data_IF_602000877057
#
_entry.id   IF_602000877057
#
_cell.length_a   1.000
_cell.length_b   1.000
_cell.length_c   1.000
_cell.angle_alpha   90.00
_cell.angle_beta   90.00
_cell.angle_gamma   90.00
#
_symmetry.space_group_name_H-M   'P 1'
#
loop_
_entity.id
_entity.type
_entity.pdbx_description
1 polymer ?
#
# COMPACT_ATOMS: atom_id res chain seq x y z
N UNK A 1 15.97 56.00 4.02
CA UNK A 1 17.44 55.77 2.90
C UNK A 1 16.33 54.48 2.83
N UNK A 2 16.26 54.03 1.58
CA UNK A 2 15.06 52.92 1.25
C UNK A 2 16.35 51.48 1.37
N UNK A 3 15.99 51.08 2.57
CA UNK A 3 16.72 49.67 3.02
C UNK A 3 16.21 48.44 2.34
N UNK A 4 17.23 47.83 1.46
CA UNK A 4 16.92 46.64 0.71
C UNK A 4 15.54 45.90 1.36
N UNK A 5 14.37 46.25 -0.14
CA UNK A 5 12.68 45.75 0.43
C UNK A 5 13.35 44.42 0.13
N UNK A 6 13.12 43.33 -0.28
CA UNK A 6 13.22 42.32 -0.08
C UNK A 6 13.81 41.27 0.59
N UNK A 7 14.43 41.93 1.79
CA UNK A 7 14.80 41.38 3.36
C UNK A 7 13.39 41.40 4.00
N UNK A 8 13.35 43.02 3.91
CA UNK A 8 11.73 43.59 4.93
C UNK A 8 10.85 42.49 4.32
N UNK A 9 10.27 42.45 2.88
CA UNK A 9 9.15 41.68 2.67
C UNK A 9 9.32 40.13 2.72
N UNK A 10 10.69 39.49 3.13
CA UNK A 10 10.82 38.38 4.03
C UNK A 10 9.55 38.30 5.31
N UNK A 11 10.42 39.26 5.58
CA UNK A 11 10.48 39.71 7.23
C UNK A 11 8.27 39.96 7.23
N UNK A 12 8.08 40.57 6.38
CA UNK A 12 6.30 41.03 6.46
C UNK A 12 5.93 39.04 6.38
N UNK A 13 6.46 38.44 5.50
CA UNK A 13 5.91 37.15 5.06
C UNK A 13 5.99 35.99 6.20
N UNK A 14 6.77 36.30 7.65
CA UNK A 14 7.17 35.62 8.55
C UNK A 14 8.11 34.26 7.97
N UNK A 15 8.81 34.69 6.84
CA UNK A 15 10.10 33.70 6.15
C UNK A 15 11.12 33.82 7.09
N UNK A 16 10.98 35.31 7.48
CA UNK A 16 12.50 35.74 8.84
C UNK A 16 11.88 36.12 9.97
N UNK A 17 12.86 35.75 11.24
CA UNK A 17 12.18 36.20 12.17
C UNK A 17 12.87 37.66 12.22
N UNK A 18 12.44 38.40 13.56
CA UNK A 18 12.93 39.89 13.97
C UNK A 18 14.68 39.67 13.72
N UNK A 19 15.66 38.52 14.27
CA UNK A 19 16.45 38.68 14.50
C UNK A 19 17.58 38.04 13.17
N UNK A 20 17.11 37.50 13.08
CA UNK A 20 17.71 37.31 11.35
C UNK A 20 17.77 38.57 10.41
N UNK A 21 16.49 39.41 10.21
CA UNK A 21 16.17 40.31 9.73
C UNK A 21 17.44 41.57 10.11
N UNK A 22 17.46 41.62 11.78
CA UNK A 22 18.75 42.53 12.19
C UNK A 22 19.75 42.46 11.64
N UNK A 23 19.92 40.55 11.38
CA UNK A 23 21.31 40.67 11.35
C UNK A 23 21.48 40.76 9.36
N UNK A 24 20.68 40.72 8.61
CA UNK A 24 21.38 40.75 7.65
C UNK A 24 20.82 42.09 7.33
N UNK A 25 20.59 42.99 7.92
CA UNK A 25 20.65 44.38 7.73
C UNK A 25 21.96 45.22 8.27
N UNK A 26 22.24 44.54 9.42
CA UNK A 26 23.88 44.76 9.51
C UNK A 26 24.87 43.63 9.19
N UNK A 27 24.47 43.21 8.32
CA UNK A 27 25.40 42.35 7.19
C UNK A 27 26.43 43.09 6.24
N UNK A 28 28.05 42.83 6.45
CA UNK A 28 28.99 43.87 6.00
C UNK A 28 28.45 43.86 4.46
N UNK A 29 27.86 42.62 3.80
CA UNK A 29 27.56 42.22 2.63
C UNK A 29 26.65 42.63 1.70
N UNK A 30 25.76 43.32 2.85
CA UNK A 30 24.58 43.42 2.22
C UNK A 30 24.23 44.48 1.03
N UNK A 31 25.30 45.61 0.67
CA UNK A 31 25.47 45.82 -0.48
C UNK A 31 25.08 45.32 -1.83
N UNK A 32 25.68 44.32 -1.68
CA UNK A 32 26.21 43.38 -3.00
C UNK A 32 24.46 42.61 -3.28
N UNK A 33 23.78 42.67 -1.91
CA UNK A 33 22.73 42.44 -2.49
C UNK A 33 21.95 43.03 -3.63
N UNK A 34 21.78 43.27 -4.50
CA UNK A 34 20.94 43.91 -5.68
C UNK A 34 19.73 44.06 -5.16
N UNK A 35 19.09 45.48 -5.20
CA UNK A 35 17.79 46.07 -4.90
C UNK A 35 16.66 45.42 -6.26
N UNK A 36 15.51 44.46 -5.40
CA UNK A 36 14.89 44.17 -6.22
C UNK A 36 15.06 42.78 -6.41
N UNK A 37 16.39 42.29 -5.49
CA UNK A 37 16.56 40.15 -5.90
C UNK A 37 15.00 40.03 -5.59
N UNK A 38 14.70 38.75 -6.37
CA UNK A 38 14.08 37.77 -5.87
C UNK A 38 13.38 37.62 -4.71
N UNK A 39 12.70 37.31 -3.66
CA UNK A 39 12.53 36.74 -2.44
C UNK A 39 13.25 35.22 -2.68
N UNK A 40 13.45 34.24 -3.39
CA UNK A 40 14.20 32.82 -3.09
C UNK A 40 15.75 33.03 -3.14
N UNK A 41 15.91 34.50 -4.01
CA UNK A 41 16.88 34.39 -4.56
C UNK A 41 17.65 35.28 -2.85
N UNK A 42 17.49 35.86 -2.37
CA UNK A 42 17.08 36.65 -0.93
C UNK A 42 17.57 35.96 0.00
N UNK A 43 16.63 34.66 -0.11
CA UNK A 43 16.56 33.98 1.33
C UNK A 43 17.89 32.85 1.22
N UNK A 44 17.91 32.79 -0.05
CA UNK A 44 19.39 31.72 -0.54
C UNK A 44 20.59 33.19 -0.34
N UNK A 45 20.70 33.81 -0.55
CA UNK A 45 21.91 34.71 -0.08
C UNK A 45 21.95 34.64 1.86
N UNK A 46 21.04 34.51 2.64
CA UNK A 46 20.79 34.77 3.58
C UNK A 46 21.36 33.09 4.22
N UNK A 47 20.93 32.19 3.74
CA UNK A 47 21.63 30.76 3.91
C UNK A 47 23.24 30.66 3.64
N UNK A 48 23.31 31.32 2.46
CA UNK A 48 24.73 31.06 2.36
C UNK A 48 25.83 32.20 2.80
N UNK A 49 24.93 32.67 4.16
CA UNK A 49 26.01 33.73 4.90
C UNK A 49 25.52 33.44 6.36
N UNK A 50 24.72 32.00 6.49
CA UNK A 50 24.41 31.79 7.29
C UNK A 50 23.85 32.31 8.98
N UNK A 51 22.89 33.09 8.00
CA UNK A 51 21.45 34.05 9.11
C UNK A 51 20.16 33.31 8.78
N UNK A 52 20.51 32.48 7.89
CA UNK A 52 19.46 31.09 7.86
C UNK A 52 20.20 29.81 7.70
N UNK A 53 19.25 29.27 8.88
CA UNK A 53 20.29 27.74 9.03
C UNK A 53 19.88 26.84 8.23
N UNK A 54 19.94 25.60 8.48
CA UNK A 54 19.16 24.55 7.57
C UNK A 54 18.35 24.06 8.34
N UNK A 55 18.13 24.34 9.56
CA UNK A 55 17.15 23.68 10.85
C UNK A 55 16.44 24.92 10.34
N UNK A 56 16.62 26.33 10.43
CA UNK A 56 15.39 27.08 10.29
C UNK A 56 14.86 27.32 9.00
N UNK A 57 15.50 26.69 7.78
CA UNK A 57 13.81 26.92 6.53
C UNK A 57 13.63 25.60 6.87
N UNK A 58 13.80 24.06 7.62
CA UNK A 58 13.04 23.16 7.59
C UNK A 58 11.97 23.40 8.45
N UNK A 59 12.16 23.95 9.70
CA UNK A 59 11.20 24.68 10.66
C UNK A 59 10.30 25.10 10.21
N UNK A 60 10.54 26.29 9.09
CA UNK A 60 9.72 27.59 8.80
C UNK A 60 9.07 26.60 7.66
N UNK A 61 9.40 25.34 6.71
CA UNK A 61 8.79 25.02 6.15
C UNK A 61 7.12 24.10 7.00
N UNK A 62 7.29 23.58 7.89
CA UNK A 62 6.67 22.93 8.83
C UNK A 62 6.10 24.02 9.89
N UNK A 63 6.25 25.32 9.94
CA UNK A 63 5.30 26.03 10.37
C UNK A 63 4.24 26.87 9.91
N UNK A 64 4.88 26.98 8.07
CA UNK A 64 4.21 27.37 6.97
C UNK A 64 3.09 26.33 7.04
N UNK A 65 3.15 25.73 6.71
CA UNK A 65 2.55 24.77 6.29
C UNK A 65 0.99 24.75 7.38
N UNK A 66 1.16 24.74 8.97
CA UNK A 66 0.42 24.77 10.13
C UNK A 66 -0.20 26.02 10.08
N UNK A 67 0.31 27.22 9.56
CA UNK A 67 -0.31 28.71 10.40
C UNK A 67 -0.86 28.68 8.90
N UNK A 68 -0.94 28.89 8.07
CA UNK A 68 -1.16 29.39 6.55
C UNK A 68 -1.96 28.79 5.52
N UNK A 69 -2.62 29.23 5.47
CA UNK A 69 -3.91 28.32 4.10
C UNK A 69 -3.90 29.27 3.32
N UNK A 70 -4.57 28.70 2.28
CA UNK A 70 -4.96 29.64 0.20
C UNK A 70 -3.73 30.10 -0.44
N UNK A 71 -3.84 31.17 -0.52
CA UNK A 71 -3.27 32.27 -2.08
C UNK A 71 -1.57 32.44 -1.30
N UNK A 72 -1.96 32.41 0.13
CA UNK A 72 -0.81 32.93 1.19
C UNK A 72 -0.01 31.67 1.65
N UNK A 73 -0.14 30.51 1.71
CA UNK A 73 0.35 29.35 1.87
C UNK A 73 0.83 29.04 0.77
N UNK A 74 0.52 28.74 -0.93
CA UNK A 74 1.00 28.77 -1.65
C UNK A 74 2.52 29.45 -2.31
N UNK A 75 1.74 30.68 -1.89
CA UNK A 75 3.45 31.77 -1.88
C UNK A 75 4.61 31.33 -1.42
N UNK A 76 4.37 31.24 0.19
CA UNK A 76 5.46 31.08 1.00
C UNK A 76 5.92 29.92 0.62
N UNK A 77 5.43 28.38 0.23
CA UNK A 77 5.52 27.43 -0.07
C UNK A 77 6.34 27.38 -1.28
N UNK A 78 5.87 28.37 -2.20
CA UNK A 78 6.99 28.45 -3.42
C UNK A 78 8.14 29.30 -3.26
N UNK A 79 8.03 29.92 -1.95
CA UNK A 79 9.77 30.51 -1.81
C UNK A 79 10.46 29.28 -1.48
N UNK A 80 9.96 28.93 -0.80
CA UNK A 80 10.92 27.48 0.29
C UNK A 80 11.23 26.82 -0.61
N UNK A 81 10.33 26.42 -1.68
CA UNK A 81 10.75 25.43 -2.53
C UNK A 81 11.65 25.87 -3.38
N UNK A 82 11.81 27.03 -4.23
CA UNK A 82 12.93 27.20 -4.87
C UNK A 82 14.16 26.93 -4.14
N UNK A 83 14.34 27.74 -3.01
CA UNK A 83 15.55 27.65 -2.18
C UNK A 83 16.10 26.26 -1.94
N UNK A 84 15.47 25.56 -1.57
CA UNK A 84 15.38 23.86 -1.56
C UNK A 84 15.34 23.43 -2.50
N UNK A 85 14.85 23.06 -3.65
CA UNK A 85 15.10 22.65 -5.13
C UNK A 85 16.89 23.25 -5.53
N UNK A 86 17.28 24.67 -5.93
CA UNK A 86 18.50 25.01 -5.51
C UNK A 86 19.68 24.09 -5.34
N UNK A 87 19.44 24.34 -3.27
CA UNK A 87 19.98 23.50 -2.62
C UNK A 87 20.63 21.85 -2.51
N UNK A 88 19.30 21.52 -3.06
CA UNK A 88 19.53 20.26 -3.31
C UNK A 88 20.17 19.79 -4.04
N UNK A 89 20.09 20.37 -5.55
CA UNK A 89 20.50 20.27 -6.89
C UNK A 89 22.14 20.46 -6.64
N UNK A 90 22.26 21.57 -5.73
CA UNK A 90 23.95 21.46 -5.29
C UNK A 90 24.41 20.51 -4.80
N UNK A 91 23.73 19.93 -3.91
CA UNK A 91 24.39 18.82 -2.99
C UNK A 91 24.31 17.92 -4.02
N UNK A 92 23.24 17.28 -5.28
CA UNK A 92 23.57 15.96 -5.84
C UNK A 92 24.71 16.78 -7.08
N UNK A 93 24.63 17.73 -7.69
CA UNK A 93 26.16 18.50 -8.48
C UNK A 93 27.55 17.47 -7.84
N UNK A 94 27.55 18.20 -6.12
CA UNK A 94 28.86 17.56 -5.70
C UNK A 94 28.95 16.43 -5.80
N UNK A 95 27.62 15.36 -5.46
CA UNK A 95 28.05 14.15 -5.77
C UNK A 95 28.70 13.35 -6.58
N UNK A 96 28.24 13.79 -7.82
CA UNK A 96 28.80 13.78 -8.98
C UNK A 96 29.89 14.53 -9.36
N UNK A 97 30.49 15.29 -9.00
CA UNK A 97 31.51 15.87 -9.48
C UNK A 97 33.19 15.47 -8.70
N UNK A 98 32.48 15.17 -7.41
CA UNK A 98 33.18 13.79 -6.68
C UNK A 98 33.11 12.74 -7.39
N UNK A 99 32.87 12.14 -7.87
CA UNK A 99 32.73 11.04 -8.59
C UNK A 99 32.46 10.16 -7.50
N UNK A 100 31.61 10.14 -6.50
CA UNK A 100 30.61 9.77 -5.81
C UNK A 100 30.16 8.96 -6.41
N UNK A 101 28.62 9.09 -6.98
CA UNK A 101 27.78 8.94 -8.46
C UNK A 101 28.52 8.67 -9.64
N UNK A 102 27.79 7.85 -10.42
CA UNK A 102 27.75 7.40 -11.69
C UNK A 102 26.84 8.78 -12.68
N UNK A 103 27.50 9.52 -13.68
CA UNK A 103 26.78 10.11 -14.28
C UNK A 103 25.07 9.40 -14.54
N UNK A 104 25.01 8.20 -14.93
CA UNK A 104 23.65 7.64 -14.91
C UNK A 104 22.64 8.01 -13.91
N UNK A 105 23.49 7.69 -12.80
CA UNK A 105 22.79 7.35 -11.52
C UNK A 105 22.87 8.64 -11.49
N UNK A 106 23.30 9.66 -11.66
CA UNK A 106 22.99 11.36 -11.13
C UNK A 106 21.48 11.58 -12.27
N UNK A 107 21.78 11.59 -13.45
CA UNK A 107 20.61 11.36 -14.58
C UNK A 107 18.93 11.03 -13.39
N UNK A 108 19.13 9.89 -13.09
CA UNK A 108 18.47 8.99 -12.76
C UNK A 108 17.83 9.71 -11.39
N UNK A 109 18.45 10.36 -10.41
CA UNK A 109 18.19 11.08 -9.45
C UNK A 109 17.41 12.31 -9.77
N UNK A 110 17.91 12.84 -10.65
CA UNK A 110 17.59 14.46 -10.74
C UNK A 110 15.93 14.89 -10.97
N UNK A 111 15.32 14.08 -11.79
CA UNK A 111 13.87 14.17 -11.43
C UNK A 111 13.26 13.48 -10.18
N UNK A 112 13.94 13.19 -9.17
CA UNK A 112 13.73 12.43 -8.22
C UNK A 112 13.93 13.71 -6.65
N UNK A 113 14.77 14.03 -7.20
CA UNK A 113 15.32 15.08 -5.99
C UNK A 113 13.83 16.07 -5.31
N UNK A 114 13.78 16.19 -3.68
CA UNK A 114 12.58 16.53 -3.47
C UNK A 114 12.45 18.01 -3.40
N UNK A 115 11.62 18.77 -3.63
CA UNK A 115 10.80 20.16 -3.37
C UNK A 115 11.13 20.80 -2.43
N UNK A 116 11.01 19.49 -1.36
CA UNK A 116 9.69 20.38 0.51
C UNK A 116 10.56 19.46 1.39
N UNK A 117 11.36 18.62 1.00
CA UNK A 117 12.55 18.18 2.26
C UNK A 117 13.82 19.14 1.29
N UNK A 118 14.73 19.60 2.79
CA UNK A 118 15.99 19.82 2.44
C UNK A 118 17.17 18.94 2.90
N UNK A 119 18.55 19.06 1.96
CA UNK A 119 19.13 18.20 1.81
C UNK A 119 20.34 18.73 1.79
N UNK A 120 20.63 19.39 3.07
CA UNK A 120 21.32 20.43 3.06
C UNK A 120 22.63 19.73 2.83
N UNK A 121 23.07 18.64 2.90
CA UNK A 121 25.05 18.59 2.32
C UNK A 121 24.66 17.55 1.23
N UNK A 122 26.15 17.32 1.12
CA UNK A 122 25.75 16.05 -0.13
C UNK A 122 25.42 14.73 0.79
N UNK A 123 26.56 14.54 2.21
CA UNK A 123 26.11 13.01 2.88
C UNK A 123 24.64 13.06 2.91
N UNK A 124 24.04 14.34 2.96
CA UNK A 124 22.81 13.82 3.41
C UNK A 124 21.62 13.14 2.17
N UNK A 125 22.01 14.79 0.50
CA UNK A 125 21.52 13.98 -0.70
C UNK A 125 22.06 12.00 -0.40
N UNK A 126 23.07 11.59 -0.23
CA UNK A 126 23.50 10.50 -0.41
C UNK A 126 22.95 9.57 0.28
N UNK A 127 22.61 9.92 1.50
CA UNK A 127 21.67 9.21 2.30
C UNK A 127 20.12 9.16 1.86
N UNK A 128 20.04 9.81 1.54
CA UNK A 128 18.69 9.73 0.65
C UNK A 128 18.10 8.87 -0.11
N UNK A 129 19.23 9.45 -1.41
CA UNK A 129 19.42 8.36 -2.80
C UNK A 129 19.38 6.50 -2.03
N UNK A 130 19.95 6.29 -0.46
CA UNK A 130 20.03 5.11 -0.02
C UNK A 130 18.43 4.95 0.68
N UNK A 131 17.80 5.86 0.96
CA UNK A 131 16.66 5.59 1.49
C UNK A 131 15.51 5.07 0.16
N UNK A 132 15.39 6.15 -0.39
CA UNK A 132 14.45 5.85 -1.64
C UNK A 132 15.03 4.84 -2.52
N UNK A 133 15.44 4.11 -2.36
CA UNK A 133 16.49 3.25 -2.81
C UNK A 133 17.01 3.27 -4.46
N UNK A 134 17.47 4.63 -4.87
CA UNK A 134 18.07 4.64 -6.11
C UNK A 134 19.59 4.11 -6.17
N UNK A 135 20.48 4.05 -4.77
CA UNK A 135 21.31 3.29 -4.38
C UNK A 135 21.42 2.66 -3.61
N UNK A 136 21.24 1.19 -3.86
CA UNK A 136 21.36 0.03 -3.53
C UNK A 136 22.26 -0.24 -1.83
N UNK A 137 22.22 -0.86 -1.20
CA UNK A 137 22.96 -0.70 0.08
C UNK A 137 24.55 -1.24 -0.54
N UNK A 138 24.24 -2.31 -1.03
CA UNK A 138 25.48 -2.97 -1.51
C UNK A 138 26.22 -2.51 -2.69
N UNK A 139 25.68 -1.38 -3.52
CA UNK A 139 26.93 -0.67 -4.19
C UNK A 139 27.20 0.38 -3.61
N UNK A 140 26.10 1.27 -2.74
CA UNK A 140 27.10 1.51 -1.59
C UNK A 140 28.15 1.32 -0.82
N UNK A 141 27.81 -0.03 -0.64
CA UNK A 141 29.35 -0.45 0.17
C UNK A 141 30.70 -0.65 -0.99
N UNK A 142 30.21 -0.62 -2.04
CA UNK A 142 31.45 -0.88 -2.88
C UNK A 142 31.64 0.74 -3.19
N UNK A 143 30.56 1.64 -3.38
CA UNK A 143 31.28 3.28 -3.54
C UNK A 143 31.94 3.02 -2.41
N UNK A 144 31.75 3.17 -1.36
CA UNK A 144 32.59 3.42 0.37
C UNK A 144 34.22 3.20 0.33
N UNK A 145 34.00 1.70 -0.36
CA UNK A 145 35.31 0.87 -0.38
C UNK A 145 36.75 1.61 -1.33
N UNK A 146 35.58 2.43 -3.23
CA UNK A 146 36.42 2.99 -3.51
C UNK A 146 36.80 4.22 -3.80
N UNK A 147 35.96 4.80 -2.33
CA UNK A 147 36.16 6.66 -2.21
C UNK A 147 37.18 6.43 -1.28
N UNK A 148 37.38 5.33 -0.05
CA UNK A 148 38.31 5.07 0.55
C UNK A 148 39.82 4.78 0.30
N UNK A 149 39.64 4.12 -0.81
CA UNK A 149 40.76 3.64 -0.90
C UNK A 149 41.48 4.80 -2.18
N UNK A 150 41.14 5.53 -3.02
CA UNK A 150 41.32 6.73 -3.44
C UNK A 150 40.73 7.90 -3.77
N UNK A 151 39.57 7.99 -3.43
CA UNK A 151 38.78 9.34 -3.45
C UNK A 151 39.72 10.82 -2.81
N UNK A 152 39.19 12.13 -3.15
CA UNK A 152 39.41 13.04 -2.45
C UNK A 152 39.18 12.73 -1.02
N UNK A 153 39.64 13.93 -0.17
CA UNK A 153 39.32 13.97 1.62
C UNK A 153 37.40 14.70 1.45
N UNK A 154 37.20 15.13 0.54
CA UNK A 154 35.98 15.48 0.64
C UNK A 154 35.34 14.95 0.56
N UNK A 155 35.38 13.73 -0.61
CA UNK A 155 33.99 12.76 -0.98
C UNK A 155 34.07 11.97 -0.38
N UNK A 156 35.67 11.31 0.60
CA UNK A 156 35.74 10.59 1.66
C UNK A 156 34.78 11.17 3.04
N UNK A 157 34.93 12.41 3.39
CA UNK A 157 33.84 13.40 4.32
C UNK A 157 32.51 12.71 3.74
N UNK A 158 32.02 13.39 2.69
CA UNK A 158 30.80 13.10 2.72
C UNK A 158 30.35 11.53 2.38
N UNK A 159 30.97 10.39 2.18
CA UNK A 159 30.84 9.32 2.27
C UNK A 159 30.82 8.61 3.48
N UNK A 160 31.67 9.27 4.49
CA UNK A 160 31.57 8.88 6.24
C UNK A 160 30.45 9.26 6.89
N UNK A 161 30.03 10.62 6.34
CA UNK A 161 28.74 10.97 6.99
C UNK A 161 27.73 10.68 6.60
N UNK A 162 27.44 9.74 5.67
CA UNK A 162 26.67 9.18 4.80
C UNK A 162 26.76 7.94 5.99
N UNK A 163 27.83 7.00 6.07
CA UNK A 163 28.10 5.98 7.07
C UNK A 163 27.61 5.91 8.17
N UNK A 164 28.26 7.04 8.63
CA UNK A 164 27.61 7.16 9.83
C UNK A 164 26.59 7.90 10.49
N UNK A 165 25.46 8.35 9.65
CA UNK A 165 24.40 8.45 9.27
C UNK A 165 23.47 6.81 9.24
N UNK A 166 24.11 5.95 8.95
CA UNK A 166 23.64 4.45 8.57
C UNK A 166 23.67 3.90 9.74
N UNK A 167 24.79 4.01 10.38
CA UNK A 167 25.41 3.34 11.72
C UNK A 167 24.39 4.32 12.82
N UNK A 168 24.24 5.05 12.89
CA UNK A 168 23.51 6.20 13.54
C UNK A 168 22.34 5.58 13.59
N UNK A 169 21.10 5.17 12.46
CA UNK A 169 20.23 4.70 12.46
C UNK A 169 20.14 2.99 13.15
N UNK A 170 21.15 2.61 12.90
CA UNK A 170 21.17 1.00 12.95
C UNK A 170 21.63 1.32 14.67
N UNK A 171 22.33 2.31 15.44
CA UNK A 171 22.84 2.69 17.01
C UNK A 171 21.60 2.64 17.79
N UNK A 172 20.47 3.82 17.13
CA UNK A 172 19.26 4.18 17.54
C UNK A 172 18.14 3.53 17.59
N UNK A 173 18.70 2.50 16.52
CA UNK A 173 17.50 1.25 16.75
C UNK A 173 17.89 -0.06 18.05
N UNK A 174 19.40 0.62 18.34
CA UNK A 174 19.52 -0.49 19.05
C UNK A 174 19.91 0.14 20.59
N UNK A 175 20.07 1.45 20.10
CA UNK A 175 19.77 2.71 21.72
C UNK A 175 18.14 2.45 22.04
N UNK A 176 17.52 2.35 21.59
CA UNK A 176 15.92 2.67 22.05
C UNK A 176 15.74 1.20 22.53
N UNK A 177 16.34 -0.32 22.00
CA UNK A 177 16.41 -1.32 22.72
C UNK A 177 16.91 -0.80 23.70
N UNK A 178 18.49 -0.71 24.44
CA UNK A 178 18.81 -0.64 25.27
C UNK A 178 18.80 0.51 26.76
N UNK A 179 17.69 1.14 26.40
CA UNK A 179 17.47 2.12 27.52
C UNK A 179 16.03 2.03 28.05
N UNK A 180 15.30 1.17 26.85
CA UNK A 180 13.82 0.43 27.27
C UNK A 180 13.87 -1.06 28.27
N UNK A 181 15.02 -1.37 28.17
CA UNK A 181 15.37 -2.52 28.61
C UNK A 181 15.79 -3.08 29.96
N UNK A 182 16.11 -2.33 30.83
CA UNK A 182 16.32 -1.89 32.22
C UNK A 182 16.29 -1.14 33.19
N UNK A 183 14.82 -1.48 33.53
CA UNK A 183 14.68 -0.68 34.51
C UNK A 183 14.08 -2.02 36.15
N UNK A 184 15.06 -2.22 37.07
CA UNK A 184 14.49 -3.71 38.22
C UNK A 184 15.19 -4.94 37.73
N UNK A 185 14.65 -5.56 38.83
CA UNK A 185 15.51 -6.63 39.30
C UNK A 185 15.37 -8.16 38.73
N UNK A 186 16.39 -8.52 38.56
CA UNK A 186 16.91 -9.94 38.18
C UNK A 186 16.33 -11.11 38.44
N UNK A 187 15.31 -11.00 39.05
CA UNK A 187 14.49 -12.71 39.56
C UNK A 187 13.32 -12.22 38.86
N UNK A 188 12.77 -11.72 37.95
CA UNK A 188 11.69 -11.10 36.80
C UNK A 188 12.08 -11.88 35.64
N UNK A 189 12.73 -12.03 35.57
CA UNK A 189 13.50 -12.65 34.17
C UNK A 189 13.49 -14.03 33.71
N UNK A 190 13.52 -14.68 34.70
CA UNK A 190 13.38 -16.13 34.60
C UNK A 190 12.17 -16.74 34.13
N UNK A 191 11.03 -16.11 34.11
CA UNK A 191 9.90 -16.51 34.07
C UNK A 191 9.39 -15.07 32.51
N UNK A 192 9.93 -14.21 32.23
CA UNK A 192 9.12 -13.04 31.15
C UNK A 192 10.15 -13.65 29.99
N UNK A 193 11.70 -14.01 29.74
CA UNK A 193 11.77 -14.24 28.34
C UNK A 193 11.73 -15.29 27.99
N UNK A 194 10.83 -16.69 28.12
CA UNK A 194 10.20 -17.21 27.41
C UNK A 194 9.20 -17.20 26.52
N UNK A 195 8.37 -16.20 27.59
CA UNK A 195 7.26 -15.59 26.67
C UNK A 195 7.52 -14.33 25.76
N UNK A 196 8.11 -13.59 25.65
CA UNK A 196 8.41 -12.58 25.15
C UNK A 196 9.28 -13.02 23.58
N UNK A 197 9.50 -14.45 23.68
CA UNK A 197 10.28 -15.23 23.08
C UNK A 197 9.38 -15.63 21.93
N UNK A 198 8.10 -16.70 22.70
CA UNK A 198 6.73 -16.78 21.93
C UNK A 198 6.27 -15.77 21.32
N UNK A 199 5.97 -14.40 21.85
CA UNK A 199 5.71 -13.14 21.40
C UNK A 199 6.16 -12.68 20.29
N UNK A 200 7.91 -12.97 20.34
CA UNK A 200 8.27 -12.21 18.80
C UNK A 200 8.37 -13.31 17.61
N UNK A 201 7.89 -14.28 17.83
CA UNK A 201 7.76 -15.36 16.64
C UNK A 201 6.32 -15.24 16.65
N UNK A 202 5.56 -15.31 17.75
CA UNK A 202 4.15 -14.80 16.77
C UNK A 202 4.09 -13.38 15.78
N UNK A 203 5.04 -12.85 16.71
CA UNK A 203 4.43 -11.09 15.60
C UNK A 203 5.10 -11.34 14.37
N UNK A 204 6.41 -12.04 14.12
CA UNK A 204 6.78 -12.33 12.81
C UNK A 204 6.28 -13.19 11.82
N UNK A 205 5.33 -13.91 12.71
CA UNK A 205 4.50 -14.45 12.15
C UNK A 205 3.28 -13.77 11.48
N UNK A 206 3.22 -12.89 12.02
CA UNK A 206 1.54 -12.19 11.91
C UNK A 206 1.75 -11.26 11.43
N UNK A 207 2.84 -10.72 11.33
CA UNK A 207 3.07 -8.93 10.74
C UNK A 207 2.99 -8.73 9.17
N UNK A 208 2.25 -9.60 8.41
CA UNK A 208 1.81 -9.58 7.45
C UNK A 208 0.22 -10.52 7.05
N UNK A 209 -0.16 -10.94 8.43
CA UNK A 209 -1.50 -11.77 8.22
C UNK A 209 -2.45 -10.37 8.25
N UNK A 210 -3.85 -10.61 7.51
CA UNK A 210 -5.08 -10.16 7.99
C UNK A 210 -5.69 -10.50 9.22
N UNK A 211 -6.30 -9.96 9.83
CA UNK A 211 -7.10 -10.05 11.13
C UNK A 211 -7.78 -11.43 11.03
N UNK A 212 -8.05 -12.30 12.08
CA UNK A 212 -8.74 -13.14 12.43
C UNK A 212 -9.83 -12.76 12.14
N UNK A 213 -10.63 -14.40 12.13
CA UNK A 213 -11.50 -14.20 11.42
C UNK A 213 -12.79 -14.03 12.90
N UNK A 214 -12.29 -14.34 14.12
CA UNK A 214 -13.36 -14.05 15.33
C UNK A 214 -12.69 -13.23 15.74
N UNK A 215 -11.56 -11.80 15.38
CA UNK A 215 -10.99 -10.93 16.59
C UNK A 215 -12.45 -10.06 16.32
N UNK A 216 -11.99 -9.41 17.58
CA UNK A 216 -12.95 -8.64 18.01
C UNK A 216 -13.55 -7.10 16.91
N UNK A 217 -12.15 -6.43 16.65
CA UNK A 217 -12.49 -5.78 15.14
C UNK A 217 -13.26 -6.10 13.74
N UNK A 218 -12.41 -7.69 13.94
CA UNK A 218 -13.71 -8.47 12.47
C UNK A 218 -15.33 -8.17 12.59
N UNK A 219 -15.01 -8.96 13.79
CA UNK A 219 -16.93 -9.43 14.70
C UNK A 219 -17.64 -7.79 14.51
N UNK A 220 -16.85 -6.63 15.32
CA UNK A 220 -17.51 -5.60 15.32
C UNK A 220 -17.88 -4.81 13.59
N UNK A 221 -16.95 -4.98 12.86
CA UNK A 221 -16.81 -4.53 11.40
C UNK A 221 -18.39 -5.85 10.59
N UNK A 222 -17.98 -6.76 10.74
CA UNK A 222 -18.73 -7.41 9.76
C UNK A 222 -20.44 -7.35 10.97
N UNK A 223 -20.33 -7.00 11.95
CA UNK A 223 -21.77 -6.95 12.51
C UNK A 223 -22.83 -5.45 12.22
N UNK A 224 -21.68 -4.56 12.28
CA UNK A 224 -21.86 -3.44 11.54
C UNK A 224 -22.37 -3.42 10.45
N UNK A 225 -21.41 -4.27 9.43
CA UNK A 225 -22.25 -4.45 8.10
C UNK A 225 -23.65 -4.69 7.76
N UNK A 226 -23.58 -5.73 8.57
CA UNK A 226 -24.98 -6.82 8.49
C UNK A 226 -26.02 -5.84 8.97
N UNK A 227 -25.86 -5.61 10.09
CA UNK A 227 -26.98 -4.61 10.80
C UNK A 227 -27.81 -3.29 9.21
N UNK A 228 -26.50 -2.70 9.22
CA UNK A 228 -26.81 -1.99 7.96
C UNK A 228 -27.30 -2.87 6.85
N UNK A 229 -27.13 -3.59 6.19
CA UNK A 229 -27.90 -4.41 5.39
C UNK A 229 -29.36 -5.30 5.68
N UNK A 230 -29.16 -5.40 7.00
CA UNK A 230 -30.90 -5.81 7.37
C UNK A 230 -31.80 -4.82 7.03
N UNK A 231 -32.93 -5.54 6.87
CA UNK A 231 -34.56 -4.71 6.21
C UNK A 231 -34.97 -4.18 7.39
N UNK A 232 -35.24 -2.40 7.02
CA UNK A 232 -35.90 -2.14 8.32
C UNK A 232 -37.06 -2.85 8.89
N UNK A 233 -36.84 -2.91 10.03
CA UNK A 233 -38.11 -3.57 11.05
C UNK A 233 -37.28 -5.29 10.86
N UNK A 234 -36.43 -5.92 10.82
CA UNK A 234 -35.99 -6.72 11.40
C UNK A 234 -35.30 -6.94 12.57
N UNK A 235 -34.86 -7.11 13.47
CA UNK A 235 -33.82 -7.32 15.11
C UNK A 235 -32.58 -7.48 14.68
N UNK A 236 -31.76 -7.21 15.45
CA UNK A 236 -30.06 -6.75 15.47
C UNK A 236 -29.47 -8.26 15.06
N UNK A 237 -29.01 -8.12 13.88
CA UNK A 237 -28.20 -9.31 13.44
C UNK A 237 -26.97 -9.38 14.36
N UNK A 238 -26.42 -11.01 14.54
CA UNK A 238 -25.26 -10.99 15.61
C UNK A 238 -24.81 -12.56 14.21
N UNK A 239 -23.10 -12.24 14.63
CA UNK A 239 -22.12 -13.41 13.96
C UNK A 239 -22.03 -13.95 14.84
N UNK A 240 -22.54 -15.41 14.99
CA UNK A 240 -22.13 -16.53 16.25
C UNK A 240 -20.95 -17.95 15.01
N UNK A 241 -20.39 -18.64 15.65
CA UNK A 241 -19.94 -20.12 15.51
C UNK A 241 -18.46 -19.73 14.24
N UNK A 242 -18.28 -18.68 14.78
CA UNK A 242 -17.09 -18.24 13.48
C UNK A 242 -15.69 -18.71 13.71
N UNK A 243 -15.82 -19.63 12.31
CA UNK A 243 -14.40 -20.05 12.21
C UNK A 243 -13.33 -19.90 10.85
N UNK A 244 -12.71 -20.28 10.75
CA UNK A 244 -11.41 -20.06 9.48
C UNK A 244 -11.97 -21.11 8.71
N UNK A 245 -12.36 -20.97 7.37
CA UNK A 245 -11.71 -21.71 6.49
C UNK A 245 -10.26 -22.63 5.88
N UNK A 246 -9.88 -21.18 6.16
CA UNK A 246 -7.91 -21.09 5.70
C UNK A 246 -7.60 -19.72 5.02
N UNK A 247 -6.19 -19.77 5.19
CA UNK A 247 -5.94 -18.72 4.86
C UNK A 247 -4.59 -18.47 3.36
N UNK A 248 -4.99 -17.85 2.84
CA UNK A 248 -3.75 -17.99 1.45
C UNK A 248 -3.30 -16.93 1.68
N UNK A 249 -2.03 -17.34 2.09
CA UNK A 249 -0.75 -16.35 2.88
C UNK A 249 -0.08 -15.66 1.38
N UNK A 250 -0.23 -16.14 0.31
CA UNK A 250 0.52 -15.68 -0.70
C UNK A 250 -0.30 -14.62 -1.66
N UNK A 251 -1.52 -14.55 -1.26
CA UNK A 251 -2.40 -13.60 -1.74
C UNK A 251 -3.00 -12.58 -0.44
N UNK A 252 -2.36 -12.77 0.51
CA UNK A 252 -3.19 -12.57 1.77
C UNK A 252 -4.51 -11.97 2.29
N UNK A 253 -5.48 -12.82 1.72
CA UNK A 253 -6.07 -13.50 2.13
C UNK A 253 -6.79 -14.78 2.60
N UNK A 254 -7.81 -13.69 3.83
CA UNK A 254 -8.55 -15.55 4.76
C UNK A 254 -9.87 -15.80 4.46
N UNK A 255 -10.37 -16.93 4.19
CA UNK A 255 -11.51 -17.43 4.26
C UNK A 255 -12.17 -17.49 5.73
N UNK A 256 -13.95 -16.87 6.13
CA UNK A 256 -13.89 -17.54 7.48
C UNK A 256 -15.47 -17.50 7.26
N UNK A 257 -15.88 -18.54 7.71
CA UNK A 257 -17.13 -19.26 7.64
C UNK A 257 -17.82 -18.51 9.49
N UNK A 258 -19.42 -18.36 9.23
CA UNK A 258 -20.11 -18.21 10.20
C UNK A 258 -21.30 -18.76 10.39
N UNK A 259 -22.54 -18.50 11.61
CA UNK A 259 -24.02 -18.46 11.73
C UNK A 259 -24.28 -16.89 11.56
N UNK A 260 -25.23 -16.45 10.79
CA UNK A 260 -26.20 -15.25 10.81
C UNK A 260 -27.08 -15.25 12.13
N UNK A 261 -27.42 -15.15 13.03
CA UNK A 261 -28.35 -15.26 14.00
C UNK A 261 -29.35 -13.78 13.79
N UNK A 262 -30.90 -13.84 13.07
CA UNK A 262 -31.55 -12.48 13.08
C UNK A 262 -32.70 -13.15 13.34
N UNK A 263 -33.81 -12.57 14.41
CA UNK A 263 -34.92 -12.37 14.54
C UNK A 263 -34.93 -13.94 14.80
N UNK A 264 -34.38 -14.38 15.42
CA UNK A 264 -34.26 -16.30 15.85
C UNK A 264 -33.58 -16.85 14.88
N UNK A 265 -34.00 -16.80 14.03
CA UNK A 265 -33.45 -17.65 12.54
C UNK A 265 -32.22 -17.87 12.58
N UNK A 266 -31.03 -18.92 12.42
CA UNK A 266 -29.74 -19.31 12.19
C UNK A 266 -29.47 -19.55 10.57
N UNK A 267 -28.72 -18.86 10.43
CA UNK A 267 -28.57 -18.77 8.53
C UNK A 267 -26.72 -19.30 8.09
N UNK A 268 -26.27 -19.89 7.44
CA UNK A 268 -24.93 -20.37 7.29
C UNK A 268 -24.72 -18.89 6.59
N UNK A 269 -23.78 -18.71 6.68
CA UNK A 269 -22.81 -17.42 6.62
C UNK A 269 -21.38 -17.18 6.43
N UNK A 270 -20.37 -16.75 5.29
CA UNK A 270 -19.92 -16.59 5.19
C UNK A 270 -18.66 -15.35 4.53
N UNK A 271 -17.54 -14.91 4.66
CA UNK A 271 -16.88 -13.43 4.16
C UNK A 271 -15.40 -13.81 4.25
N UNK A 272 -14.96 -12.91 3.18
CA UNK A 272 -12.91 -12.87 3.36
C UNK A 272 -13.00 -11.94 4.00
N UNK A 273 -11.41 -11.79 4.55
CA UNK A 273 -10.75 -10.82 5.13
C UNK A 273 -9.47 -10.85 4.16
N UNK A 274 -9.28 -9.63 3.26
CA UNK A 274 -8.04 -9.04 2.33
C UNK A 274 -7.12 -8.10 2.93
N UNK A 275 -6.58 -7.73 2.91
CA UNK A 275 -5.81 -6.76 2.64
C UNK A 275 -6.10 -6.16 0.99
N UNK A 276 -6.00 -4.81 1.31
CA UNK A 276 -6.94 -3.82 -0.09
C UNK A 276 -5.70 -3.21 -0.17
N UNK A 277 -4.49 -3.12 -0.98
CA UNK A 277 -3.29 -2.50 -1.69
C UNK A 277 -3.26 -1.13 -2.71
N UNK A 278 -4.90 -1.31 -3.24
CA UNK A 278 -4.84 -0.30 -4.14
C UNK A 278 -5.43 1.20 -3.56
N UNK A 279 -4.33 1.57 -2.78
CA UNK A 279 -4.35 3.06 -2.19
C UNK A 279 -3.13 3.47 -1.25
N UNK A 280 -3.03 4.59 -1.16
CA UNK A 280 -1.88 5.30 -0.56
C UNK A 280 -1.54 4.79 0.88
N UNK A 281 -3.10 3.85 1.67
CA UNK A 281 -3.08 3.09 2.90
C UNK A 281 -3.61 1.89 2.67
N UNK A 282 -2.73 0.97 3.22
CA UNK A 282 -3.19 0.04 3.33
C UNK A 282 -4.33 -0.52 4.07
N UNK A 283 -5.24 -0.44 3.47
CA UNK A 283 -6.76 -1.13 4.31
C UNK A 283 -7.37 -2.35 4.35
N UNK A 284 -7.60 -2.71 5.68
CA UNK A 284 -8.66 -4.08 5.47
C UNK A 284 -9.71 -4.15 5.09
N UNK A 285 -10.10 -5.25 3.94
CA UNK A 285 -11.21 -5.56 3.12
C UNK A 285 -12.23 -6.50 3.86
N UNK A 286 -13.40 -6.24 3.56
CA UNK A 286 -13.96 -7.35 4.74
C UNK A 286 -14.90 -7.71 3.57
N UNK A 287 -15.53 -8.56 2.99
CA UNK A 287 -16.11 -8.99 1.71
C UNK A 287 -16.80 -10.19 1.87
N UNK A 288 -18.71 -9.89 1.93
CA UNK A 288 -19.51 -11.46 2.29
C UNK A 288 -19.60 -11.73 0.93
N UNK A 289 -19.79 -13.60 1.37
CA UNK A 289 -19.10 -14.64 0.74
C UNK A 289 -20.17 -15.90 0.46
N UNK A 290 -20.42 -16.92 0.02
CA UNK A 290 -21.61 -17.62 -0.05
C UNK A 290 -20.48 -19.16 1.25
N UNK A 291 -20.85 -19.54 1.66
CA UNK A 291 -19.89 -20.83 2.62
C UNK A 291 -19.57 -21.90 1.54
N UNK A 292 -19.64 -22.04 0.63
CA UNK A 292 -20.07 -23.74 -0.26
C UNK A 292 -18.12 -22.97 -0.87
N UNK A 293 -18.44 -21.47 -1.52
CA UNK A 293 -17.29 -20.79 -2.19
C UNK A 293 -16.47 -21.06 -1.58
N UNK A 294 -16.66 -20.31 -0.12
CA UNK A 294 -15.15 -20.20 1.22
C UNK A 294 -14.86 -21.57 1.57
N UNK A 295 -15.89 -22.81 1.37
CA UNK A 295 -15.35 -23.99 1.77
C UNK A 295 -14.34 -24.61 0.64
N UNK A 296 -15.19 -24.66 -0.34
CA UNK A 296 -14.33 -24.78 -1.63
C UNK A 296 -12.70 -24.45 -2.05
N UNK A 297 -12.58 -22.74 -1.82
CA UNK A 297 -11.40 -22.03 -2.83
C UNK A 297 -10.53 -22.45 -1.17
N UNK A 298 -10.68 -22.07 0.41
CA UNK A 298 -9.95 -21.83 1.18
C UNK A 298 -10.13 -23.40 2.38
N UNK A 299 -11.02 -24.41 2.31
CA UNK A 299 -11.05 -25.43 2.86
C UNK A 299 -9.88 -26.88 2.09
N UNK A 300 -8.41 -25.89 1.35
CA UNK A 300 -7.51 -26.72 1.18
C UNK A 300 -6.46 -25.84 0.77
N UNK A 301 -6.06 -25.49 1.20
CA UNK A 301 -4.46 -24.56 1.39
C UNK A 301 -3.30 -24.91 0.94
N UNK A 302 -3.06 -25.05 -0.06
CA UNK A 302 -1.63 -25.66 -0.53
C UNK A 302 -0.13 -24.44 -0.74
N UNK A 303 0.72 -24.92 0.06
CA UNK A 303 2.30 -23.81 0.10
C UNK A 303 1.71 -22.61 0.44
N UNK A 304 0.60 -21.97 1.04
CA UNK A 304 0.02 -20.76 1.15
C UNK A 304 -0.32 -20.10 -0.16
N UNK A 305 -1.54 -20.75 -0.80
CA UNK A 305 -1.80 -20.31 -2.13
C UNK A 305 -3.22 -21.68 -2.04
N UNK A 306 -4.04 -21.26 -2.95
CA UNK A 306 -4.99 -21.86 -3.06
C UNK A 306 -5.03 -23.58 -3.99
N UNK A 307 -5.04 -24.29 -3.57
CA UNK A 307 -5.05 -25.70 -4.22
C UNK A 307 -5.38 -25.95 -5.39
N UNK A 308 -6.54 -25.35 -6.34
CA UNK A 308 -7.30 -24.98 -7.41
C UNK A 308 -6.63 -24.21 -8.14
N UNK A 309 -5.61 -24.28 -8.85
CA UNK A 309 -5.44 -23.54 -9.64
C UNK A 309 -6.07 -23.49 -11.34
N UNK A 310 -7.16 -23.77 -11.92
CA UNK A 310 -7.64 -24.21 -12.53
C UNK A 310 -6.67 -25.02 -13.73
N UNK A 311 -5.48 -25.20 -13.61
CA UNK A 311 -4.41 -25.52 -14.48
C UNK A 311 -5.12 -26.65 -15.82
N UNK A 312 -4.68 -26.20 -17.08
CA UNK A 312 -3.20 -25.32 -17.44
C UNK A 312 -4.16 -24.03 -17.58
N UNK A 313 -5.19 -23.55 -17.86
CA UNK A 313 -5.81 -22.24 -17.96
C UNK A 313 -5.12 -21.17 -17.19
N UNK A 314 -5.20 -21.32 -15.93
CA UNK A 314 -5.05 -20.31 -14.93
C UNK A 314 -6.43 -19.86 -14.20
N UNK A 315 -6.81 -19.37 -13.01
CA UNK A 315 -7.65 -19.01 -12.64
C UNK A 315 -8.21 -17.61 -13.48
N UNK A 316 -7.47 -16.38 -13.57
CA UNK A 316 -7.53 -15.44 -13.99
C UNK A 316 -7.93 -15.40 -15.59
N UNK A 317 -7.25 -16.47 -16.57
CA UNK A 317 -7.59 -16.46 -17.68
C UNK A 317 -9.17 -16.97 -17.50
N UNK A 318 -9.49 -18.48 -16.52
CA UNK A 318 -10.99 -18.63 -16.97
C UNK A 318 -11.72 -18.29 -16.66
N UNK A 319 -11.40 -17.37 -15.53
CA UNK A 319 -12.43 -15.89 -15.15
C UNK A 319 -12.80 -15.34 -16.19
N UNK A 320 -11.53 -14.88 -16.96
CA UNK A 320 -12.25 -13.96 -18.01
C UNK A 320 -12.75 -14.77 -19.20
N UNK A 321 -12.35 -15.47 -19.74
CA UNK A 321 -12.98 -16.53 -20.92
C UNK A 321 -14.61 -16.68 -20.51
N UNK A 322 -14.71 -17.28 -18.87
CA UNK A 322 -16.36 -17.38 -19.05
C UNK A 322 -17.27 -16.34 -18.57
N UNK A 323 -16.30 -15.32 -18.00
CA UNK A 323 -17.40 -13.90 -18.33
C UNK A 323 -17.52 -13.04 -19.68
N UNK A 324 -16.21 -13.30 -20.72
CA UNK A 324 -16.30 -13.14 -22.24
C UNK A 324 -17.64 -13.93 -22.56
N UNK A 325 -17.62 -15.54 -22.35
CA UNK A 325 -18.58 -15.93 -22.49
C UNK A 325 -20.11 -15.79 -22.19
N UNK A 326 -20.17 -15.19 -20.98
CA UNK A 326 -21.40 -14.70 -20.58
C UNK A 326 -21.88 -13.24 -21.68
N UNK A 327 -21.23 -12.65 -21.91
CA UNK A 327 -21.41 -11.71 -22.78
C UNK A 327 -21.75 -11.66 -24.19
N UNK A 328 -20.84 -12.85 -24.54
CA UNK A 328 -21.07 -13.15 -26.38
C UNK A 328 -22.05 -14.11 -26.36
N UNK A 329 -23.02 -14.41 -25.57
CA UNK A 329 -24.12 -15.08 -25.22
C UNK A 329 -25.50 -14.89 -25.26
N UNK A 330 -25.62 -13.01 -25.20
CA UNK A 330 -26.22 -12.01 -24.77
C UNK A 330 -27.12 -12.72 -23.57
N UNK A 331 -26.66 -12.75 -23.01
CA UNK A 331 -27.57 -13.06 -21.32
C UNK A 331 -26.83 -11.84 -20.21
N UNK A 332 -27.79 -11.52 -20.90
CA UNK A 332 -27.57 -9.75 -20.31
C UNK A 332 -27.64 -9.80 -18.84
N UNK A 333 -26.75 -9.24 -18.42
CA UNK A 333 -26.55 -9.06 -16.58
C UNK A 333 -27.53 -7.87 -16.39
N UNK A 334 -28.50 -8.65 -15.35
CA UNK A 334 -29.60 -7.39 -15.08
C UNK A 334 -28.95 -7.01 -13.71
N UNK A 335 -28.14 -5.53 -13.99
CA UNK A 335 -27.96 -5.13 -12.40
C UNK A 335 -28.68 -5.51 -11.28
N UNK A 336 -28.80 -6.05 -10.27
CA UNK A 336 -30.06 -6.46 -9.05
C UNK A 336 -29.05 -5.77 -7.79
N UNK A 337 -29.72 -5.55 -7.17
CA UNK A 337 -29.33 -5.00 -5.67
C UNK A 337 -29.43 -6.73 -4.66
N UNK A 338 -28.23 -7.20 -5.28
CA UNK A 338 -28.49 -8.40 -4.40
C UNK A 338 -28.23 -7.68 -2.59
N UNK A 339 -27.94 -8.70 -1.52
CA UNK A 339 -28.17 -8.41 -0.05
C UNK A 339 -26.74 -8.47 -0.14
N UNK A 340 -25.93 -7.89 -0.82
CA UNK A 340 -24.34 -8.01 -0.84
C UNK A 340 -23.65 -6.66 0.38
N UNK A 341 -23.49 -7.05 1.33
CA UNK A 341 -22.65 -6.27 2.10
C UNK A 341 -21.28 -5.72 0.96
N UNK A 342 -20.83 -6.17 0.18
CA UNK A 342 -20.26 -5.78 -0.93
C UNK A 342 -20.20 -4.56 -1.94
N UNK A 343 -19.45 -3.80 -1.66
CA UNK A 343 -19.58 -3.10 -3.21
C UNK A 343 -19.13 -2.79 -4.11
N UNK A 344 -18.47 -3.72 -4.41
CA UNK A 344 -17.76 -4.53 -5.60
C UNK A 344 -18.82 -4.75 -6.95
N UNK A 345 -18.66 -3.79 -8.17
CA UNK A 345 -19.43 -3.43 -9.47
C UNK A 345 -19.40 -5.21 -10.03
N UNK A 346 -18.47 -6.18 -9.67
CA UNK A 346 -18.46 -7.37 -10.53
C UNK A 346 -19.38 -8.32 -9.71
N UNK A 347 -19.59 -8.68 -8.65
CA UNK A 347 -21.18 -8.95 -7.70
C UNK A 347 -22.02 -8.59 -7.40
N UNK A 348 -22.58 -7.44 -8.57
CA UNK A 348 -23.67 -7.29 -8.75
C UNK A 348 -24.31 -7.85 -10.21
N UNK A 349 -23.35 -8.40 -10.89
CA UNK A 349 -23.68 -9.27 -12.26
C UNK A 349 -24.25 -10.47 -12.06
N UNK A 350 -25.02 -11.46 -12.90
CA UNK A 350 -25.75 -11.88 -13.39
C UNK A 350 -24.91 -13.63 -12.31
N UNK A 351 -23.26 -13.63 -12.58
CA UNK A 351 -22.45 -14.03 -11.86
C UNK A 351 -21.80 -13.56 -11.14
N UNK A 352 -21.63 -13.86 -9.99
CA UNK A 352 -21.04 -13.15 -8.99
C UNK A 352 -19.28 -13.90 -8.66
N UNK A 353 -19.34 -15.22 -8.55
CA UNK A 353 -18.09 -15.77 -8.39
C UNK A 353 -18.01 -17.10 -9.28
N UNK A 354 -17.05 -17.31 -9.18
CA UNK A 354 -16.34 -18.37 -10.48
C UNK A 354 -15.41 -19.65 -9.33
N UNK A 355 -15.20 -20.57 -8.96
CA UNK A 355 -14.33 -21.07 -8.03
C UNK A 355 -14.21 -22.61 -9.16
N UNK A 356 -13.11 -23.04 -9.17
CA UNK A 356 -12.71 -24.22 -10.00
C UNK A 356 -12.51 -25.04 -8.77
N UNK A 357 -12.57 -26.19 -8.95
CA UNK A 357 -13.24 -27.52 -7.90
C UNK A 357 -11.97 -27.85 -8.50
N UNK A 358 -11.44 -28.58 -9.12
CA UNK A 358 -10.54 -29.56 -10.01
C UNK A 358 -9.54 -28.73 -10.97
N UNK A 359 -7.70 -29.34 -11.49
CA UNK A 359 -7.11 -29.24 -12.47
C UNK A 359 -8.18 -29.57 -13.49
N UNK A 360 -8.42 -28.54 -14.35
CA UNK A 360 -8.94 -28.60 -15.77
C UNK A 360 -8.34 -30.07 -16.24
N UNK A 361 -9.69 -30.88 -17.37
CA UNK A 361 -9.12 -31.74 -18.17
C UNK A 361 -8.90 -31.47 -19.69
N UNK A 362 -8.14 -32.06 -20.39
CA UNK A 362 -7.96 -32.23 -21.46
C UNK A 362 -9.21 -33.05 -21.98
N UNK A 363 -10.42 -32.89 -22.83
CA UNK A 363 -11.17 -34.03 -22.93
C UNK A 363 -11.02 -34.33 -24.77
N UNK A 364 -10.44 -33.22 -25.64
CA UNK A 364 -10.04 -33.63 -26.81
C UNK A 364 -8.94 -32.48 -26.82
N UNK A 365 -7.97 -32.70 -28.26
CA UNK A 365 -6.89 -31.76 -28.65
C UNK A 365 -7.43 -30.24 -28.60
N UNK A 366 -6.83 -29.77 -27.65
CA UNK A 366 -6.82 -28.19 -27.58
C UNK A 366 -8.18 -27.44 -26.87
N UNK A 367 -9.52 -28.83 -26.21
CA UNK A 367 -10.42 -28.23 -25.18
C UNK A 367 -10.42 -28.96 -24.24
N UNK A 368 -10.60 -27.67 -22.78
CA UNK A 368 -10.26 -28.32 -21.62
C UNK A 368 -11.91 -28.26 -20.96
N UNK A 369 -12.27 -29.53 -20.09
CA UNK A 369 -13.05 -29.51 -19.11
C UNK A 369 -12.71 -29.06 -17.83
N UNK A 370 -13.31 -27.87 -17.27
CA UNK A 370 -13.18 -27.80 -15.72
C UNK A 370 -14.47 -27.51 -14.80
N UNK A 371 -14.28 -27.93 -14.38
CA UNK A 371 -15.07 -28.44 -12.96
C UNK A 371 -15.78 -27.24 -12.34
N UNK A 372 -16.54 -26.76 -12.30
CA UNK A 372 -16.43 -25.35 -11.66
C UNK A 372 -17.77 -25.13 -10.47
N UNK A 373 -17.85 -24.58 -9.75
CA UNK A 373 -18.54 -23.47 -8.36
C UNK A 373 -18.79 -22.24 -8.65
N UNK A 374 -20.19 -21.82 -9.30
CA UNK A 374 -20.54 -20.97 -9.44
C UNK A 374 -21.43 -20.18 -8.54
N UNK A 375 -21.59 -18.91 -8.07
CA UNK A 375 -22.54 -18.33 -7.29
C UNK A 375 -23.45 -17.05 -8.40
N UNK A 376 -24.87 -17.70 -8.78
CA UNK A 376 -25.39 -16.78 -10.12
C UNK A 376 -26.69 -15.98 -9.03
N UNK A 377 -26.83 -14.77 -9.49
CA UNK A 377 -27.31 -13.43 -8.70
C UNK A 377 -28.86 -14.24 -9.57
N UNK A 378 -29.71 -14.78 -9.03
CA UNK A 378 -30.94 -15.30 -9.70
C UNK A 378 -32.13 -14.95 -9.16
N UNK A 379 -32.54 -14.14 -8.81
CA UNK A 379 -34.04 -14.10 -8.25
C UNK A 379 -34.94 -14.87 -8.36
N UNK A 380 -35.29 -15.48 -9.41
CA UNK A 380 -36.66 -16.52 -9.69
C UNK A 380 -36.22 -18.02 -9.27
N UNK A 381 -34.71 -18.14 -9.35
CA UNK A 381 -34.21 -19.73 -8.81
C UNK A 381 -33.70 -19.46 -6.85
N UNK A 382 -33.33 -18.12 -6.45
CA UNK A 382 -33.05 -17.73 -5.43
C UNK A 382 -34.50 -17.41 -4.66
N UNK A 383 -35.43 -17.12 -5.21
CA UNK A 383 -37.04 -17.20 -4.61
C UNK A 383 -37.65 -18.58 -4.12
N UNK A 384 -37.11 -19.41 -5.01
CA UNK A 384 -37.16 -20.91 -4.53
C UNK A 384 -36.54 -21.37 -2.71
N UNK A 385 -35.49 -20.91 -2.83
CA UNK A 385 -34.49 -21.63 -2.02
C UNK A 385 -34.33 -20.72 -0.58
N UNK A 386 -35.02 -19.08 -0.90
CA UNK A 386 -34.97 -18.47 0.06
C UNK A 386 -33.70 -17.54 0.24
N UNK A 387 -33.48 -17.15 -0.92
CA UNK A 387 -32.09 -16.42 -1.22
C UNK A 387 -31.97 -15.45 -2.33
N UNK A 388 -30.99 -14.42 -2.73
CA UNK A 388 -30.96 -13.53 -3.76
C UNK A 388 -29.53 -14.05 -4.58
N UNK A 389 -29.10 -15.05 -4.45
CA UNK A 389 -27.77 -15.67 -4.62
C UNK A 389 -28.45 -17.45 -4.97
N UNK A 390 -27.73 -18.26 -5.80
CA UNK A 390 -27.93 -19.58 -6.24
C UNK A 390 -26.39 -20.65 -6.30
N UNK A 391 -25.72 -21.03 -5.94
CA UNK A 391 -24.64 -21.98 -6.19
C UNK A 391 -25.11 -23.18 -7.49
N UNK A 392 -24.52 -23.37 -8.10
CA UNK A 392 -24.10 -24.10 -9.13
C UNK A 392 -23.24 -24.84 -9.68
N UNK A 393 -22.84 -26.38 -9.77
CA UNK A 393 -21.88 -26.77 -10.36
C UNK A 393 -22.02 -26.98 -11.30
N UNK A 394 -20.93 -27.26 -11.97
CA UNK A 394 -21.27 -27.29 -13.93
C UNK A 394 -19.88 -28.30 -14.32
N UNK A 395 -19.96 -28.67 -15.45
CA UNK A 395 -18.44 -28.92 -16.13
C UNK A 395 -18.44 -27.73 -17.61
N UNK A 396 -17.88 -27.04 -17.79
CA UNK A 396 -17.58 -26.45 -18.51
C UNK A 396 -16.38 -25.84 -19.49
N UNK A 397 -16.34 -26.22 -20.98
CA UNK A 397 -15.63 -26.31 -21.43
C UNK A 397 -14.87 -25.11 -22.53
N UNK A 398 -13.68 -25.17 -22.33
CA UNK A 398 -12.79 -24.41 -22.49
C UNK A 398 -11.91 -24.43 -24.15
N UNK A 399 -11.91 -23.61 -24.96
CA UNK A 399 -10.45 -24.11 -26.24
C UNK A 399 -9.47 -22.79 -26.29
N UNK A 400 -8.18 -22.96 -26.51
CA UNK A 400 -7.55 -21.83 -26.69
C UNK A 400 -8.07 -21.23 -28.03
N UNK A 401 -7.60 -20.26 -28.18
CA UNK A 401 -7.74 -18.99 -29.36
C UNK A 401 -6.86 -20.01 -30.11
N UNK A 402 -7.02 -19.62 -31.59
CA UNK A 402 -6.61 -19.89 -32.91
C UNK A 402 -4.84 -19.15 -32.97
N UNK A 403 -5.00 -18.25 -31.83
CA UNK A 403 -3.17 -17.52 -31.73
C UNK A 403 -2.57 -18.42 -30.58
N UNK A 404 -3.25 -19.29 -29.94
CA UNK A 404 -2.58 -19.62 -28.48
C UNK A 404 -2.61 -19.05 -27.38
N UNK A 405 -2.72 -17.90 -27.65
CA UNK A 405 -2.57 -16.93 -26.10
C UNK A 405 -3.39 -16.22 -25.39
N UNK A 406 -4.91 -16.74 -25.94
CA UNK A 406 -6.04 -17.00 -24.96
C UNK A 406 -6.73 -18.09 -25.05
N UNK A 407 -7.70 -18.19 -24.33
CA UNK A 407 -8.95 -18.65 -23.71
C UNK A 407 -10.37 -18.26 -23.97
N UNK A 408 -11.10 -19.16 -24.48
CA UNK A 408 -12.76 -18.87 -24.95
C UNK A 408 -13.65 -20.03 -24.48
N UNK A 409 -14.60 -20.09 -23.59
CA UNK A 409 -15.42 -21.17 -23.93
C UNK A 409 -15.43 -21.46 -25.08
N UNK A 410 -16.46 -22.79 -25.38
CA UNK A 410 -16.74 -23.73 -26.73
C UNK A 410 -18.51 -22.99 -26.60
N UNK A 411 -18.82 -23.60 -27.90
CA UNK A 411 -19.73 -23.42 -28.67
C UNK A 411 -21.09 -24.19 -27.51
N UNK A 412 -20.80 -24.83 -26.59
CA UNK A 412 -21.54 -25.65 -26.05
C UNK A 412 -21.71 -24.85 -24.16
N UNK A 413 -21.19 -23.46 -24.45
CA UNK A 413 -21.30 -23.04 -23.12
C UNK A 413 -22.53 -22.55 -22.43
N UNK A 414 -23.57 -22.08 -23.27
CA UNK A 414 -25.14 -21.94 -23.02
C UNK A 414 -25.78 -22.93 -22.06
N UNK A 415 -25.78 -24.34 -23.31
CA UNK A 415 -26.07 -25.66 -22.61
C UNK A 415 -25.58 -26.26 -21.37
N UNK A 416 -24.35 -26.16 -21.59
CA UNK A 416 -23.48 -25.95 -19.82
C UNK A 416 -24.28 -25.77 -18.66
N UNK A 417 -23.79 -24.20 -18.81
CA UNK A 417 -24.29 -22.96 -17.68
C UNK A 417 -26.44 -23.75 -17.75
N UNK A 418 -27.11 -24.11 -18.38
CA UNK A 418 -28.64 -24.41 -18.07
C UNK A 418 -28.38 -25.79 -17.34
N UNK A 419 -27.40 -27.10 -17.91
CA UNK A 419 -27.35 -28.23 -17.07
C UNK A 419 -26.42 -28.09 -15.88
N UNK A 420 -25.93 -26.90 -15.32
CA UNK A 420 -25.42 -26.78 -14.20
C UNK A 420 -26.37 -26.62 -12.70
N UNK A 421 -25.98 -28.20 -11.96
CA UNK A 421 -26.47 -28.38 -11.03
C UNK A 421 -26.82 -27.85 -10.01
N UNK A 422 -27.78 -27.05 -9.41
CA UNK A 422 -27.84 -26.34 -7.76
C UNK A 422 -27.36 -26.79 -7.11
N UNK A 423 -26.44 -26.29 -6.26
CA UNK A 423 -25.72 -26.66 -4.93
C UNK A 423 -26.80 -26.17 -3.44
N UNK A 424 -26.93 -27.03 -2.12
CA UNK A 424 -27.36 -26.03 -1.23
C UNK A 424 -26.46 -25.97 0.22
#
# INVERSE_FOLDING_TARGET
>A
MSTHTSVEALHVLKLLTRRQREQALAHPDLPQLAIGTPLPDTLLWLYRRQIVTSEDVTSLSSSVARHFSGDELALRLSILQQVVEVLNRESLDHLRDEAIITPELYQQALPHLPGDVLLPTPGEALNWMLHVGLLPRAQFKTTVQRIEAGGSDDAKRVVRHAQARQDEHKKAVRGVVLDGLFPGSRLAWLIGAPLALAGMVWYVMSGNSVPECDSTDTLTTMTRMLNKAAPEGTGKASLQDVKEAGYASSQHIRGCLATIALDGKKMGYAYTVARDDSGSKSRISYTGAQPLLVKARFGTIRDGDFAQQAKPLGREALEKAFRDGMDGARIMPQPRQAFSLTQSMERTREIAEIEPLAPCKEISPGIYSCRLLIERNDALLGMLNGGTAVMQEGEFTFQRDAAGNGWSVTPQFALELRQAKIKE
#
